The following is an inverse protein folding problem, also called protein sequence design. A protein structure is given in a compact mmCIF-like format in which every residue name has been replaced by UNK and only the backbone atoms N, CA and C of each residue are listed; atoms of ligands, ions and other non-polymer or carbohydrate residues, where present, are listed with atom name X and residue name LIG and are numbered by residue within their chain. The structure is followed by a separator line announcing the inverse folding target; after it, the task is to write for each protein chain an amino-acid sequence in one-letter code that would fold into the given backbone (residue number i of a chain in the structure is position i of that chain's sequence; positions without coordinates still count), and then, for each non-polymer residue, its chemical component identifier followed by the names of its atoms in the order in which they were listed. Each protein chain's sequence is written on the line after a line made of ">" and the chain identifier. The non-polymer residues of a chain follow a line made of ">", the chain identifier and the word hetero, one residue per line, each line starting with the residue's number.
data_IF_609772343773
#
_entry.id   IF_609772343773
#
_cell.length_a   1.000
_cell.length_b   1.000
_cell.length_c   1.000
_cell.angle_alpha   90.00
_cell.angle_beta   90.00
_cell.angle_gamma   90.00
#
_symmetry.space_group_name_H-M   'P 1'
#
loop_
_entity.id
_entity.type
_entity.pdbx_description
1 polymer ?
#
# COMPACT_ATOMS: atom_id res chain seq x y z
N UNK A 1 -2.50 14.45 11.61
CA UNK A 1 -2.94 13.46 10.30
C UNK A 1 -2.01 12.71 10.17
N UNK A 2 -0.34 13.32 10.14
CA UNK A 2 0.84 12.43 10.09
C UNK A 2 0.84 10.93 10.93
N UNK A 3 0.74 11.27 12.12
CA UNK A 3 0.30 10.49 13.04
C UNK A 3 -0.53 9.24 12.54
N UNK A 4 -1.88 9.83 12.58
CA UNK A 4 -2.58 8.95 12.00
C UNK A 4 -2.87 8.09 10.75
N UNK A 5 -2.09 8.42 9.57
CA UNK A 5 -1.65 8.13 8.25
C UNK A 5 -0.20 6.57 8.81
N UNK A 6 0.30 7.18 9.78
CA UNK A 6 1.40 5.90 9.89
C UNK A 6 0.96 4.87 11.06
N UNK A 7 -0.21 5.54 12.37
CA UNK A 7 -0.77 4.68 12.73
C UNK A 7 -1.45 3.43 12.22
N UNK A 8 -2.15 3.96 11.05
CA UNK A 8 -3.31 3.19 9.86
C UNK A 8 -2.06 2.14 9.12
N UNK A 9 -1.06 2.56 8.72
CA UNK A 9 0.06 1.87 8.00
C UNK A 9 0.45 0.72 8.87
N UNK A 10 0.48 0.81 10.14
CA UNK A 10 1.16 -0.01 11.52
C UNK A 10 -0.13 -1.25 11.50
N UNK A 11 -1.10 -0.30 11.88
CA UNK A 11 -2.14 -1.26 11.42
C UNK A 11 -2.46 -2.56 10.72
N UNK A 12 -1.99 -1.74 9.51
CA UNK A 12 -2.12 -2.96 8.33
C UNK A 12 -1.11 -3.85 8.29
N UNK A 13 0.09 -3.12 8.74
CA UNK A 13 1.45 -4.43 8.82
C UNK A 13 1.45 -5.65 10.35
N UNK A 14 0.45 -4.80 10.99
CA UNK A 14 0.34 -5.89 12.60
C UNK A 14 -0.98 -7.11 12.08
N UNK A 15 -1.98 -6.45 11.13
CA UNK A 15 -2.85 -7.26 10.89
C UNK A 15 -2.50 -8.37 10.07
N UNK A 16 -1.54 -8.27 8.95
CA UNK A 16 -0.96 -9.02 8.41
C UNK A 16 0.15 -9.93 8.54
N UNK A 17 0.86 -9.44 9.52
CA UNK A 17 1.64 -10.27 10.34
C UNK A 17 0.97 -10.85 11.41
N UNK A 18 0.26 -11.07 12.09
CA UNK A 18 -0.86 -11.92 12.63
C UNK A 18 -1.34 -12.72 11.97
N UNK A 19 -1.76 -12.29 11.37
CA UNK A 19 -2.29 -13.70 9.81
C UNK A 19 -1.29 -14.61 9.68
N UNK A 20 -0.02 -14.07 9.34
CA UNK A 20 0.85 -15.09 8.91
C UNK A 20 1.17 -15.69 9.88
N UNK A 21 1.56 -14.91 11.38
CA UNK A 21 1.87 -15.91 12.73
C UNK A 21 1.16 -17.34 12.38
N UNK A 22 -0.26 -16.83 12.89
CA UNK A 22 -1.49 -17.75 12.64
C UNK A 22 -1.68 -18.90 12.34
N UNK A 23 -0.66 -19.14 10.41
CA UNK A 23 -0.78 -19.44 9.62
C UNK A 23 0.59 -20.59 9.66
N UNK A 24 1.57 -19.66 9.73
CA UNK A 24 3.07 -19.80 9.81
C UNK A 24 2.86 -21.35 9.53
N UNK A 25 3.02 -22.70 10.21
CA UNK A 25 3.73 -23.68 10.00
C UNK A 25 2.38 -25.07 9.48
N UNK A 26 1.60 -24.05 9.01
CA UNK A 26 0.79 -24.92 8.02
C UNK A 26 0.81 -24.25 6.39
N UNK A 27 1.57 -23.82 6.40
CA UNK A 27 1.90 -22.78 5.27
C UNK A 27 3.12 -24.01 4.33
N UNK A 28 2.74 -24.28 2.90
CA UNK A 28 3.04 -25.39 2.68
C UNK A 28 3.55 -24.97 0.95
N UNK A 29 2.94 -24.38 0.20
CA UNK A 29 3.16 -23.94 -0.86
C UNK A 29 4.44 -22.66 -0.63
N UNK A 30 5.42 -22.96 -1.66
CA UNK A 30 6.36 -21.75 -2.44
C UNK A 30 5.75 -20.75 -3.61
N UNK A 31 4.62 -20.18 -2.80
CA UNK A 31 3.98 -19.40 -4.19
C UNK A 31 4.93 -18.15 -3.94
N UNK A 32 4.87 -16.89 -5.60
CA UNK A 32 5.28 -15.70 -5.45
C UNK A 32 4.68 -14.92 -4.65
N UNK A 33 3.76 -14.87 -4.20
CA UNK A 33 3.03 -14.14 -3.00
C UNK A 33 3.44 -14.52 -2.01
N UNK A 34 3.96 -15.33 -1.30
CA UNK A 34 4.29 -15.34 -0.23
C UNK A 34 5.94 -15.15 -0.23
N UNK A 35 6.31 -14.68 -0.74
CA UNK A 35 7.71 -14.18 -1.16
C UNK A 35 7.60 -12.78 -1.39
N UNK A 36 6.35 -12.00 -2.06
CA UNK A 36 6.28 -10.98 -1.98
C UNK A 36 5.71 -10.29 -1.05
N UNK A 37 4.83 -11.03 0.32
CA UNK A 37 4.46 -10.53 1.45
C UNK A 37 5.68 -10.22 2.34
N UNK A 38 6.43 -11.27 2.49
CA UNK A 38 7.33 -11.33 3.62
C UNK A 38 8.55 -10.77 3.12
N UNK A 39 8.69 -10.26 1.84
CA UNK A 39 9.52 -9.44 1.09
C UNK A 39 9.44 -7.78 1.94
N UNK A 40 7.87 -7.76 1.52
CA UNK A 40 6.96 -6.33 1.89
C UNK A 40 7.03 -6.20 2.88
N UNK A 41 6.67 -6.91 4.07
CA UNK A 41 6.98 -6.49 5.09
C UNK A 41 8.46 -6.67 5.89
N UNK A 42 9.25 -6.73 5.03
CA UNK A 42 10.89 -6.60 5.59
C UNK A 42 11.22 -5.48 5.35
N UNK A 43 10.67 -5.15 4.28
CA UNK A 43 11.07 -3.80 3.16
C UNK A 43 10.52 -2.67 4.22
N UNK A 44 9.14 -2.87 4.80
CA UNK A 44 8.20 -1.32 5.47
C UNK A 44 8.85 -1.75 7.08
N UNK A 45 9.26 -2.65 7.46
CA UNK A 45 9.76 -2.40 8.87
C UNK A 45 11.57 -1.79 8.64
N UNK A 46 12.03 -2.11 7.79
CA UNK A 46 13.38 -1.10 7.49
C UNK A 46 12.83 0.54 6.75
N UNK A 47 11.63 0.24 5.84
CA UNK A 47 11.83 1.90 5.58
C UNK A 47 10.68 3.21 6.91
N UNK A 48 10.20 2.07 7.75
CA UNK A 48 9.52 2.72 8.71
C UNK A 48 10.36 3.15 10.03
N UNK A 49 11.53 2.44 10.05
CA UNK A 49 12.41 3.45 11.44
C UNK A 49 12.74 4.42 10.31
N UNK A 50 13.16 4.88 8.58
CA UNK A 50 13.77 5.90 7.99
C UNK A 50 12.96 7.00 7.79
N UNK A 51 11.45 6.60 7.74
CA UNK A 51 10.83 8.05 7.81
C UNK A 51 10.73 8.72 8.93
N UNK A 52 10.30 7.84 10.42
CA UNK A 52 10.35 8.62 11.69
C UNK A 52 11.60 9.29 11.88
N UNK A 53 12.81 9.09 11.50
CA UNK A 53 14.25 9.61 11.31
C UNK A 53 14.47 11.06 10.47
N UNK A 54 13.34 11.42 9.01
CA UNK A 54 13.34 12.70 8.90
C UNK A 54 12.72 13.74 9.31
N UNK A 55 13.49 14.74 9.91
CA UNK A 55 13.13 15.74 10.67
C UNK A 55 12.71 16.66 9.22
N UNK A 56 11.15 16.34 9.28
CA UNK A 56 10.46 17.14 8.15
C UNK A 56 10.44 18.57 8.85
N UNK A 57 10.66 20.13 7.80
CA UNK A 57 10.15 21.14 8.67
C UNK A 57 8.83 21.36 8.93
N UNK A 58 8.19 21.73 10.45
CA UNK A 58 7.64 22.16 10.55
C UNK A 58 6.75 23.07 10.20
N UNK A 59 6.03 22.47 9.03
CA UNK A 59 5.60 23.48 8.08
C UNK A 59 3.93 23.10 7.73
N UNK A 60 2.98 23.68 7.36
CA UNK A 60 1.61 23.25 6.78
C UNK A 60 1.65 22.64 5.70
N UNK A 61 1.30 21.08 5.68
CA UNK A 61 1.31 20.40 4.34
C UNK A 61 0.49 21.07 3.24
N UNK A 62 0.94 20.92 2.52
CA UNK A 62 0.53 21.21 0.73
C UNK A 62 -0.63 19.95 0.75
N UNK A 63 -1.57 20.58 -0.33
CA UNK A 63 -3.13 19.91 -0.50
C UNK A 63 -2.42 18.11 -0.58
N UNK A 64 -1.50 18.84 -2.24
CA UNK A 64 -1.12 17.41 -2.47
C UNK A 64 -0.29 16.28 -1.84
N UNK A 65 0.56 16.76 -0.86
CA UNK A 65 0.88 16.05 0.54
C UNK A 65 0.14 15.55 1.25
N UNK A 66 -1.06 15.83 2.03
CA UNK A 66 -2.43 15.67 2.40
C UNK A 66 -3.07 14.76 1.89
N UNK A 67 -3.48 14.37 0.55
CA UNK A 67 -3.88 13.91 -0.52
C UNK A 67 -2.81 12.10 -0.73
N UNK A 68 -1.73 12.64 -0.75
CA UNK A 68 -1.03 11.74 -1.16
C UNK A 68 -0.47 10.58 0.36
N UNK A 69 -0.44 11.27 1.99
CA UNK A 69 -0.32 10.46 2.74
C UNK A 69 -2.02 9.60 3.13
N UNK A 70 -3.27 10.24 3.16
CA UNK A 70 -4.47 9.57 2.46
C UNK A 70 -4.37 8.46 2.01
N UNK A 71 -4.22 8.15 0.52
CA UNK A 71 -3.56 7.39 -0.65
C UNK A 71 -2.84 5.88 -0.24
N UNK A 72 -1.37 6.57 0.14
CA UNK A 72 -0.66 5.82 0.59
C UNK A 72 -1.19 4.48 1.97
N UNK A 73 -1.89 5.17 2.94
CA UNK A 73 -2.90 4.33 4.05
C UNK A 73 -3.78 3.22 3.08
N UNK A 74 -4.31 3.70 2.18
CA UNK A 74 -5.07 2.24 1.39
C UNK A 74 -4.12 1.59 0.33
N UNK A 75 -2.96 2.30 -0.10
CA UNK A 75 -2.63 1.60 -1.25
C UNK A 75 -1.81 0.37 -0.29
N UNK A 76 -1.07 0.66 0.69
CA UNK A 76 -0.70 0.05 1.40
C UNK A 76 -1.24 -1.17 2.18
N UNK A 77 -2.34 -0.69 2.66
CA UNK A 77 -3.67 -2.07 2.79
C UNK A 77 -3.87 -2.88 1.89
N UNK A 78 -4.43 -2.56 0.90
CA UNK A 78 -4.83 -3.24 -0.03
C UNK A 78 -4.10 -3.97 -1.30
N UNK A 79 -2.88 -3.32 -1.08
CA UNK A 79 -1.56 -4.29 -1.55
C UNK A 79 -1.06 -5.24 -0.80
N UNK A 80 -0.82 -5.38 0.61
CA UNK A 80 -0.31 -6.24 2.11
C UNK A 80 -1.76 -7.14 2.00
N UNK A 81 -3.07 -6.95 1.81
CA UNK A 81 -3.87 -7.72 2.56
C UNK A 81 -4.41 -8.76 1.15
N UNK A 82 -4.34 -7.78 0.17
CA UNK A 82 -4.87 -8.66 -1.17
C UNK A 82 -3.49 -9.61 -2.01
N UNK A 83 -1.99 -9.10 -1.17
CA UNK A 83 -1.38 -10.33 -1.66
C UNK A 83 -1.71 -11.49 -0.74
N UNK A 84 -1.59 -11.14 0.76
CA UNK A 84 -1.70 -12.11 1.75
C UNK A 84 -2.96 -12.96 0.79
N UNK A 85 -3.45 -13.01 0.59
CA UNK A 85 -5.08 -13.52 0.38
C UNK A 85 -4.93 -14.57 -1.02
N UNK A 86 -3.92 -14.11 -2.30
CA UNK A 86 -3.35 -14.83 -3.21
C UNK A 86 -2.57 -15.91 -2.68
N UNK A 87 -1.83 -15.50 -1.45
CA UNK A 87 -0.71 -16.53 -0.60
C UNK A 87 -1.82 -17.37 -0.01
N UNK A 88 -2.39 -17.49 0.45
CA UNK A 88 -3.51 -18.35 1.45
C UNK A 88 -4.44 -18.84 -0.07
N UNK A 89 -4.90 -18.32 -1.10
CA UNK A 89 -5.73 -19.09 -2.10
C UNK A 89 -4.56 -20.10 -2.96
N UNK A 90 -3.31 -20.26 -2.87
CA UNK A 90 -2.35 -21.13 -3.51
C UNK A 90 -2.71 -21.88 -2.48
N UNK A 91 -2.60 -21.93 -1.16
CA UNK A 91 -2.46 -22.87 -0.30
C UNK A 91 -4.01 -24.03 -0.31
N UNK A 92 -5.15 -23.06 -0.82
CA UNK A 92 -6.38 -23.91 -0.84
C UNK A 92 -6.40 -24.68 -2.02
N UNK A 93 -5.50 -24.07 -3.28
CA UNK A 93 -5.78 -24.48 -4.08
C UNK A 93 -5.10 -25.44 -4.66
N UNK A 94 -3.53 -25.85 -4.16
CA UNK A 94 -2.92 -26.84 -3.67
C UNK A 94 -3.24 -27.88 -2.79
N UNK A 95 -4.62 -27.78 -2.31
CA UNK A 95 -5.44 -28.63 -1.27
C UNK A 95 -4.85 -28.73 -0.33
N UNK A 96 -4.25 -27.64 0.49
CA UNK A 96 -4.50 -28.00 1.50
C UNK A 96 -5.25 -27.94 2.70
N UNK A 97 -5.36 -29.17 3.60
CA UNK A 97 -6.29 -29.02 4.62
C UNK A 97 -6.61 -28.62 5.75
N UNK A 98 -5.66 -27.45 5.97
CA UNK A 98 -5.40 -27.04 7.58
C UNK A 98 -6.32 -26.24 7.79
N UNK A 99 -7.04 -26.04 8.77
CA UNK A 99 -8.52 -25.05 8.94
C UNK A 99 -7.84 -23.78 8.91
N UNK A 100 -7.07 -23.23 9.91
CA UNK A 100 -6.20 -22.47 9.91
C UNK A 100 -6.61 -21.42 8.40
N UNK A 101 -5.82 -21.78 7.44
CA UNK A 101 -5.71 -21.19 6.48
C UNK A 101 -6.76 -21.09 5.84
N UNK A 102 -8.05 -21.62 5.63
CA UNK A 102 -9.19 -21.13 5.15
C UNK A 102 -10.49 -20.02 6.16
N UNK A 103 -9.92 -20.05 7.33
CA UNK A 103 -10.62 -19.36 8.46
C UNK A 103 -10.21 -18.03 8.44
N UNK A 104 -8.71 -18.09 8.18
CA UNK A 104 -7.59 -16.59 8.01
C UNK A 104 -8.57 -16.28 6.41
N UNK A 105 -8.00 -16.73 5.71
CA UNK A 105 -8.70 -16.01 4.21
C UNK A 105 -10.04 -15.43 3.83
N UNK A 106 -10.71 -16.63 4.82
CA UNK A 106 -11.74 -15.79 5.27
C UNK A 106 -12.60 -14.64 5.97
N UNK A 107 -11.57 -14.54 7.08
CA UNK A 107 -11.52 -13.32 8.06
C UNK A 107 -10.67 -12.01 7.36
N UNK A 108 -9.39 -12.23 6.40
CA UNK A 108 -9.02 -11.56 5.65
C UNK A 108 -9.53 -10.63 4.57
N UNK A 109 -10.47 -11.81 4.02
CA UNK A 109 -11.50 -11.00 2.93
C UNK A 109 -12.35 -10.04 3.41
N UNK A 110 -13.30 -10.45 4.37
CA UNK A 110 -13.97 -9.16 5.30
C UNK A 110 -13.40 -7.76 5.74
N UNK A 111 -11.92 -8.25 5.93
CA UNK A 111 -11.14 -6.76 5.83
C UNK A 111 -10.93 -6.38 4.66
N UNK A 112 -10.60 -7.27 3.66
CA UNK A 112 -10.39 -5.99 2.73
C UNK A 112 -11.70 -5.73 1.55
N UNK A 113 -12.98 -6.25 1.82
CA UNK A 113 -13.89 -5.70 1.89
C UNK A 113 -14.52 -4.23 1.94
N UNK A 114 -13.88 -4.53 3.75
CA UNK A 114 -14.03 -2.85 4.23
C UNK A 114 -13.02 -2.34 3.89
N UNK A 115 -11.63 -2.40 3.87
CA UNK A 115 -10.74 -0.99 3.64
C UNK A 115 -10.67 -0.88 1.44
N UNK A 116 -11.56 -2.06 0.91
CA UNK A 116 -11.95 -1.25 -0.26
C UNK A 116 -12.52 -0.08 0.10
N UNK A 117 -13.75 -0.28 0.14
CA UNK A 117 -15.38 -0.19 0.83
C UNK A 117 -15.06 1.49 1.48
N UNK A 118 -13.57 1.92 1.84
CA UNK A 118 -12.85 2.85 2.64
C UNK A 118 -11.95 3.44 1.84
N UNK A 119 -11.57 2.74 0.75
CA UNK A 119 -10.61 3.49 -0.46
C UNK A 119 -11.59 4.07 -1.51
N UNK A 120 -12.64 3.44 -1.81
CA UNK A 120 -13.50 3.84 -2.32
C UNK A 120 -13.86 5.26 -2.07
N UNK A 121 -14.62 5.30 -0.94
CA UNK A 121 -15.40 6.53 -0.08
C UNK A 121 -14.58 7.23 0.06
N UNK A 122 -13.09 7.59 0.61
CA UNK A 122 -11.87 8.12 0.76
C UNK A 122 -11.59 9.08 -0.41
N UNK A 123 -11.33 8.21 -2.14
CA UNK A 123 -11.02 8.19 -2.89
C UNK A 123 -11.89 9.00 -3.59
N UNK A 124 -12.98 10.01 -3.21
CA UNK A 124 -14.09 10.82 -4.17
C UNK A 124 -13.47 11.92 -4.48
N UNK A 125 -12.47 12.51 -5.12
CA UNK A 125 -11.34 13.30 -6.02
C UNK A 125 -12.01 12.71 -7.34
N UNK A 126 -11.38 14.09 -8.13
CA UNK A 126 -11.61 14.08 -9.53
C UNK A 126 -11.49 13.27 -10.06
N UNK A 127 -12.16 12.05 -10.58
CA UNK A 127 -11.61 11.94 -12.27
C UNK A 127 -10.48 12.19 -12.88
N UNK A 128 -9.53 12.34 -12.95
CA UNK A 128 -8.75 13.50 -13.60
C UNK A 128 -8.35 12.77 -15.11
N UNK A 129 -8.64 13.11 -16.30
CA UNK A 129 -8.55 13.15 -17.33
C UNK A 129 -7.31 12.91 -17.57
N UNK A 130 -6.35 11.83 -17.98
CA UNK A 130 -5.00 11.33 -17.78
C UNK A 130 -4.07 12.27 -18.86
N UNK A 131 -4.90 13.24 -20.07
CA UNK A 131 -4.53 13.93 -20.74
C UNK A 131 -4.19 15.13 -20.08
N UNK A 132 -4.73 15.63 -19.36
CA UNK A 132 -4.66 16.98 -18.38
C UNK A 132 -3.70 16.95 -18.17
N UNK A 133 -3.04 16.28 -16.89
CA UNK A 133 -1.60 16.25 -16.35
C UNK A 133 -0.69 16.08 -17.10
N UNK A 134 -0.67 15.57 -18.07
CA UNK A 134 0.08 14.80 -19.15
C UNK A 134 1.12 16.39 -19.85
N UNK A 135 -0.66 16.97 -20.17
CA UNK A 135 -0.39 18.36 -21.19
C UNK A 135 0.26 19.12 -20.19
N UNK A 136 0.06 19.53 -18.55
CA UNK A 136 0.31 20.32 -18.55
C UNK A 136 2.20 19.97 -17.97
N UNK A 137 2.38 18.77 -17.33
CA UNK A 137 3.72 18.14 -17.23
C UNK A 137 4.63 18.36 -18.86
N UNK A 138 4.25 17.98 -20.05
CA UNK A 138 4.80 18.13 -21.32
C UNK A 138 5.09 19.50 -21.74
N UNK A 139 4.52 20.40 -20.89
CA UNK A 139 4.68 21.72 -21.44
C UNK A 139 5.39 22.73 -20.17
N UNK A 140 5.17 22.56 -19.44
CA UNK A 140 6.43 22.65 -18.18
C UNK A 140 7.76 22.21 -18.86
N UNK A 141 8.19 21.07 -19.36
CA UNK A 141 9.35 20.55 -19.59
C UNK A 141 9.65 21.46 -20.91
N UNK A 142 9.16 21.68 -21.33
CA UNK A 142 9.05 22.36 -22.92
C UNK A 142 9.82 23.98 -22.51
N UNK A 143 8.78 24.38 -21.63
CA UNK A 143 8.57 25.72 -21.11
C UNK A 143 10.56 25.83 -20.43
N UNK A 144 10.85 24.83 -19.55
CA UNK A 144 12.20 24.69 -19.13
C UNK A 144 13.29 24.15 -19.98
N UNK A 145 12.99 23.92 -21.47
CA UNK A 145 13.93 23.34 -22.28
C UNK A 145 14.38 24.59 -23.05
N UNK A 146 13.02 25.51 -23.67
CA UNK A 146 13.03 27.39 -24.13
C UNK A 146 14.04 27.79 -23.21
N UNK A 147 13.26 28.10 -21.75
CA UNK A 147 14.14 28.94 -20.95
C UNK A 147 16.01 28.47 -20.77
N UNK A 148 16.00 27.48 -20.77
CA UNK A 148 17.64 27.17 -20.90
C UNK A 148 18.16 27.44 -21.97
N UNK A 149 17.56 27.08 -23.29
CA UNK A 149 18.22 27.56 -24.68
C UNK A 149 18.40 29.31 -24.69
N UNK A 150 17.49 29.79 -24.13
CA UNK A 150 17.77 31.32 -23.94
C UNK A 150 18.58 31.65 -23.12
N UNK A 151 19.33 31.43 -22.23
CA UNK A 151 20.13 31.71 -21.12
C UNK A 151 21.58 31.35 -21.84
N UNK A 152 21.69 30.56 -22.78
CA UNK A 152 23.09 30.58 -23.84
C UNK A 152 23.14 31.29 -24.73
#
# INVERSE_FOLDING_TARGET
>A
MVALSAAARQGALTTVETALNTVADDLTVRSPFRRSVEGTLRTLRTYAGQVEALSLPDRAAMVAEAFSRRQEVHLVRLRLLGTCLRMLDAEIDAGNPAPAIRSQRSRLAGILDRWTTEAETGTAGLRLQVRTPVAVQLGAILLAARARRRAR
#
